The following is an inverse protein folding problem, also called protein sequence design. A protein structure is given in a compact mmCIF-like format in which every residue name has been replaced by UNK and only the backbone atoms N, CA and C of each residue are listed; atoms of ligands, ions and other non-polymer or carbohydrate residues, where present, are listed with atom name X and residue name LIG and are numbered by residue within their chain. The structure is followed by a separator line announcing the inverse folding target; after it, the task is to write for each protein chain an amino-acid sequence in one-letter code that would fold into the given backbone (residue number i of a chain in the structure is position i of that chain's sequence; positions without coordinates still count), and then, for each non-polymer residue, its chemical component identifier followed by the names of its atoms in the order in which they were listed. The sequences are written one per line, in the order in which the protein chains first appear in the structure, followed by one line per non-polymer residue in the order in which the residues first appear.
data_IF_131606048467
#
_entry.id   IF_131606048467
#
_cell.length_a   1.000
_cell.length_b   1.000
_cell.length_c   1.000
_cell.angle_alpha   90.00
_cell.angle_beta   90.00
_cell.angle_gamma   90.00
#
_symmetry.space_group_name_H-M   'P 1'
#
loop_
_entity.id
_entity.type
_entity.pdbx_description
1 polymer ?
#
# COMPACT_ATOMS: atom_id res chain seq x y z
N UNK A 1 -16.99 3.05 6.81
CA UNK A 1 -15.76 4.22 7.05
C UNK A 1 -14.98 4.13 8.27
N UNK A 2 -15.52 3.35 9.75
CA UNK A 2 -14.20 3.10 10.51
C UNK A 2 -13.14 1.77 9.86
N UNK A 3 -13.23 0.48 9.02
CA UNK A 3 -12.36 0.45 9.22
C UNK A 3 -11.20 0.17 8.06
N UNK A 4 -11.62 1.07 7.45
CA UNK A 4 -10.49 1.52 6.29
C UNK A 4 -9.86 2.65 6.76
N UNK A 5 -10.61 3.51 7.59
CA UNK A 5 -9.74 4.49 8.24
C UNK A 5 -8.61 4.19 9.54
N UNK A 6 -9.14 3.48 9.93
CA UNK A 6 -8.22 2.50 11.22
C UNK A 6 -7.61 1.91 10.77
N UNK A 7 -7.76 0.99 9.95
CA UNK A 7 -6.20 0.37 9.12
C UNK A 7 -5.15 1.57 8.36
N UNK A 8 -6.07 2.41 7.67
CA UNK A 8 -4.83 3.40 7.25
C UNK A 8 -4.08 3.89 8.72
N UNK A 9 -4.69 4.71 9.36
CA UNK A 9 -4.07 5.02 10.82
C UNK A 9 -3.22 3.85 11.19
N UNK A 10 -3.20 2.70 11.46
CA UNK A 10 -2.51 1.79 11.78
C UNK A 10 -1.05 1.71 10.68
N UNK A 11 -1.62 1.52 9.43
CA UNK A 11 -0.68 1.44 8.08
C UNK A 11 0.28 2.44 8.12
N UNK A 12 -0.01 3.57 8.52
CA UNK A 12 0.43 4.96 8.50
C UNK A 12 1.90 5.06 9.51
N UNK A 13 1.10 4.85 10.88
CA UNK A 13 2.01 4.60 12.37
C UNK A 13 3.19 3.16 12.07
N UNK A 14 2.71 2.53 11.85
CA UNK A 14 3.64 1.26 10.89
C UNK A 14 4.76 1.60 10.16
N UNK A 15 4.81 2.28 9.34
CA UNK A 15 5.20 3.12 7.98
C UNK A 15 6.22 4.36 9.09
N UNK A 16 5.77 4.90 10.21
CA UNK A 16 6.41 5.91 10.90
C UNK A 16 6.06 7.19 10.00
N UNK A 17 4.67 7.31 9.46
CA UNK A 17 4.40 8.43 8.83
C UNK A 17 3.52 9.00 9.95
N UNK A 18 3.25 10.46 9.54
CA UNK A 18 2.36 10.83 10.82
C UNK A 18 0.37 10.66 10.48
N UNK A 19 0.44 9.41 11.39
CA UNK A 19 -1.05 9.18 11.08
C UNK A 19 -2.48 9.90 11.61
N UNK A 20 -1.53 10.94 12.49
CA UNK A 20 -2.69 12.02 13.37
C UNK A 20 -3.14 12.98 11.90
N UNK A 21 -2.66 13.10 10.81
CA UNK A 21 -2.62 13.84 9.54
C UNK A 21 -3.39 12.86 8.50
N UNK A 22 -3.73 11.91 8.73
CA UNK A 22 -4.61 11.67 8.07
C UNK A 22 -6.23 12.43 7.71
N UNK A 23 -6.24 13.38 6.69
CA UNK A 23 -7.07 13.57 6.15
C UNK A 23 -8.31 12.69 4.95
N UNK A 24 -8.04 11.97 4.56
CA UNK A 24 -8.73 11.13 3.53
C UNK A 24 -8.37 9.53 2.88
N UNK A 25 -9.33 8.87 3.34
CA UNK A 25 -8.79 8.05 2.34
C UNK A 25 -9.70 7.44 1.15
N UNK A 26 -9.87 7.08 -0.18
CA UNK A 26 -10.23 6.78 -1.35
C UNK A 26 -10.11 5.62 -2.04
N UNK A 27 -11.23 4.76 -2.17
CA UNK A 27 -10.85 3.64 -2.93
C UNK A 27 -10.32 4.00 -4.59
N UNK A 28 -9.55 3.06 -5.09
CA UNK A 28 -8.89 3.64 -6.47
C UNK A 28 -9.35 2.53 -7.11
N UNK A 29 -9.71 2.77 -8.31
CA UNK A 29 -10.46 1.47 -9.35
C UNK A 29 -8.81 1.23 -10.15
N UNK A 30 -9.06 0.17 -10.72
CA UNK A 30 -8.01 -0.47 -11.52
C UNK A 30 -7.19 -1.52 -10.76
N UNK A 31 -7.32 -1.71 -9.10
CA UNK A 31 -6.66 -2.46 -8.62
C UNK A 31 -7.16 -4.02 -8.95
N UNK A 32 -7.26 -4.59 -9.86
CA UNK A 32 -7.83 -6.06 -10.28
C UNK A 32 -7.68 -7.14 -9.40
N UNK A 33 -6.69 -7.34 -8.53
CA UNK A 33 -6.76 -8.21 -7.99
C UNK A 33 -6.51 -7.95 -6.40
N UNK A 34 -5.47 -6.64 -5.99
CA UNK A 34 -5.21 -5.93 -4.99
C UNK A 34 -6.46 -4.82 -4.63
N UNK A 35 -7.14 -4.64 -3.27
CA UNK A 35 -8.03 -3.33 -2.71
C UNK A 35 -6.63 -2.47 -3.18
N UNK A 36 -7.22 -0.99 -3.48
CA UNK A 36 -6.38 0.10 -3.50
C UNK A 36 -7.27 1.26 -2.94
N UNK A 37 -6.34 1.58 -2.10
CA UNK A 37 -7.02 3.08 -1.93
C UNK A 37 -6.03 4.28 -1.63
N UNK A 38 -6.29 5.33 -1.81
CA UNK A 38 -5.56 6.76 -1.82
C UNK A 38 -5.61 6.82 -0.31
N UNK A 39 -4.66 7.83 0.27
CA UNK A 39 -4.40 8.36 1.41
C UNK A 39 -4.00 9.74 1.22
N UNK A 40 -4.62 11.23 2.03
CA UNK A 40 -4.37 12.00 1.86
C UNK A 40 -3.87 12.67 3.10
N UNK A 41 -2.51 13.31 3.34
CA UNK A 41 -2.66 13.69 4.76
C UNK A 41 -2.69 15.29 4.64
N UNK A 42 -3.02 15.76 5.87
CA UNK A 42 -3.56 17.06 6.11
C UNK A 42 -2.01 18.38 5.25
N UNK A 43 -0.91 17.54 5.38
CA UNK A 43 0.04 18.52 4.69
C UNK A 43 0.27 18.60 2.87
N UNK A 44 -0.77 17.88 2.59
CA UNK A 44 -1.01 17.76 0.93
C UNK A 44 -0.36 16.29 0.24
N UNK A 45 0.45 15.50 1.07
CA UNK A 45 1.07 14.61 0.93
C UNK A 45 0.05 13.15 -0.08
N UNK A 46 0.31 12.01 -0.57
CA UNK A 46 -0.88 11.44 -0.47
C UNK A 46 0.13 10.19 -1.06
N UNK A 47 -0.10 8.91 -0.76
CA UNK A 47 0.34 8.05 -0.62
C UNK A 47 -1.08 7.03 -1.33
N UNK A 48 -0.39 5.86 -1.73
CA UNK A 48 -1.48 4.66 -2.56
C UNK A 48 -1.23 3.26 -1.24
N UNK A 49 -2.08 3.22 -0.47
CA UNK A 49 -2.00 1.66 0.48
C UNK A 49 -3.15 0.47 -0.70
N UNK A 50 -2.01 -0.13 -1.04
CA UNK A 50 -2.45 -1.60 -1.40
C UNK A 50 -2.79 -2.31 -0.46
N UNK A 51 -3.40 -3.68 -0.68
CA UNK A 51 -3.67 -4.36 -0.03
C UNK A 51 -4.41 -5.34 -0.35
N UNK A 52 -3.57 -6.97 -0.30
CA UNK A 52 -4.11 -7.92 -0.75
C UNK A 52 -5.33 -8.18 -0.66
N UNK A 53 -5.71 -9.61 -0.95
CA UNK A 53 -7.07 -10.37 -0.78
C UNK A 53 -6.64 -10.82 0.33
N UNK A 54 -7.56 -11.76 1.62
CA UNK A 54 -7.17 -11.98 2.28
C UNK A 54 -6.31 -13.51 1.93
N UNK A 55 -5.82 -14.19 2.73
CA UNK A 55 -4.63 -15.42 2.86
C UNK A 55 -5.36 -16.88 2.23
N UNK A 56 -7.19 -16.30 3.07
CA UNK A 56 -7.86 -17.51 2.62
C UNK A 56 -8.94 -17.47 1.42
N UNK A 57 -8.70 -16.06 0.52
CA UNK A 57 -9.42 -16.42 -0.68
C UNK A 57 -8.80 -17.17 -1.80
N UNK A 58 -9.62 -18.02 -2.90
CA UNK A 58 -8.93 -18.43 -3.29
C UNK A 58 -8.18 -18.00 -4.63
N UNK A 59 -7.10 -18.20 -4.89
CA UNK A 59 -6.18 -17.81 -6.11
C UNK A 59 -4.88 -18.79 -6.19
N UNK A 60 -4.63 -18.56 -8.14
CA UNK A 60 -2.95 -19.58 -8.14
C UNK A 60 -2.27 -18.61 -7.46
N UNK A 61 -1.04 -20.06 -6.96
CA UNK A 61 -0.07 -20.06 -6.32
C UNK A 61 1.18 -19.29 -6.89
N UNK A 62 0.37 -18.83 -8.22
CA UNK A 62 1.75 -17.63 -8.27
C UNK A 62 0.86 -15.73 -8.32
N UNK A 63 0.13 -15.87 -7.82
CA UNK A 63 -0.41 -14.55 -7.30
C UNK A 63 -0.64 -14.33 -5.81
N UNK A 64 -0.14 -15.51 -5.05
CA UNK A 64 0.54 -15.08 -3.76
C UNK A 64 1.87 -14.29 -3.31
N UNK A 65 2.20 -12.94 -3.21
CA UNK A 65 3.26 -12.35 -2.81
C UNK A 65 3.57 -11.64 -4.03
N UNK A 66 2.24 -11.12 -5.04
CA UNK A 66 2.12 -10.07 -5.93
C UNK A 66 3.06 -8.51 -5.55
N UNK A 67 2.49 -8.49 -4.46
CA UNK A 67 3.12 -6.71 -3.48
C UNK A 67 4.21 -6.96 -3.43
N UNK A 68 5.08 -8.54 -3.08
CA UNK A 68 6.75 -8.12 -2.87
C UNK A 68 7.31 -7.70 -4.00
N UNK A 69 6.87 -8.81 -4.81
CA UNK A 69 7.71 -8.88 -6.27
C UNK A 69 7.26 -7.16 -6.66
N UNK A 70 6.39 -6.63 -6.70
CA UNK A 70 6.26 -5.15 -6.27
C UNK A 70 7.25 -3.98 -6.15
N UNK A 71 7.11 -4.56 -5.06
CA UNK A 71 8.27 -3.65 -3.82
C UNK A 71 9.41 -3.84 -4.47
N UNK A 72 10.29 -4.95 -5.07
CA UNK A 72 11.40 -5.72 -5.44
C UNK A 72 11.57 -4.64 -6.84
N UNK A 73 10.91 -4.96 -7.31
CA UNK A 73 10.60 -3.99 -8.84
C UNK A 73 10.83 -2.34 -8.62
N UNK A 74 9.86 -2.05 -8.10
CA UNK A 74 10.56 -0.86 -7.35
C UNK A 74 11.56 -0.06 -6.90
N UNK A 75 12.41 -1.16 -5.97
CA UNK A 75 13.84 -0.77 -5.52
C UNK A 75 14.64 -0.95 -6.45
N UNK A 76 14.26 -1.49 -7.38
CA UNK A 76 15.49 -2.07 -8.30
C UNK A 76 15.53 -0.92 -9.63
N UNK A 77 13.92 0.02 -9.87
CA UNK A 77 14.02 1.11 -10.48
C UNK A 77 14.15 1.99 -9.86
N UNK A 78 14.49 2.59 -8.79
CA UNK A 78 15.37 3.60 -7.48
C UNK A 78 16.61 3.42 -8.20
N UNK A 79 17.36 2.29 -7.93
CA UNK A 79 18.54 1.69 -8.18
C UNK A 79 18.91 2.13 -9.63
N UNK A 80 17.86 2.04 -10.47
CA UNK A 80 18.70 2.15 -11.88
C UNK A 80 17.72 3.65 -12.26
N UNK A 81 17.62 4.13 -11.46
CA UNK A 81 17.10 5.76 -11.70
C UNK A 81 15.85 5.87 -12.45
N UNK A 82 14.93 4.18 -12.80
CA UNK A 82 14.19 5.02 -13.65
C UNK A 82 12.36 5.76 -12.75
N UNK A 83 11.94 6.19 -13.43
CA UNK A 83 10.85 6.98 -12.44
C UNK A 83 10.06 5.70 -12.39
N UNK A 84 9.38 5.11 -10.92
CA UNK A 84 8.16 4.48 -10.87
C UNK A 84 7.66 4.90 -9.19
N UNK A 85 6.67 4.05 -9.07
CA UNK A 85 6.55 4.52 -7.55
C UNK A 85 7.62 4.43 -6.28
N UNK A 86 7.61 4.80 -5.51
CA UNK A 86 8.72 4.71 -4.54
C UNK A 86 8.02 4.01 -2.90
N UNK A 87 8.23 2.51 -3.02
CA UNK A 87 8.30 1.82 -1.97
C UNK A 87 8.29 2.75 -0.21
N UNK A 88 7.25 2.84 0.28
CA UNK A 88 7.84 3.87 1.43
C UNK A 88 7.75 2.72 2.77
N UNK A 89 6.88 1.66 2.68
CA UNK A 89 6.57 0.72 3.66
C UNK A 89 6.21 -0.62 2.91
N UNK A 90 6.63 -1.64 3.36
CA UNK A 90 6.30 -3.03 3.30
C UNK A 90 5.61 -3.93 4.31
N UNK A 91 5.00 -4.03 4.66
CA UNK A 91 4.91 -5.17 5.92
C UNK A 91 5.16 -6.62 5.97
N UNK A 92 6.05 -7.11 6.48
CA UNK A 92 7.09 -8.49 6.33
C UNK A 92 6.44 -9.49 6.52
N UNK A 93 5.18 -9.70 7.11
CA UNK A 93 4.06 -10.72 7.73
C UNK A 93 2.48 -10.63 6.86
N UNK A 94 1.93 -9.67 5.97
CA UNK A 94 1.31 -9.53 5.33
C UNK A 94 1.41 -7.77 4.64
N UNK A 95 0.81 -8.16 3.22
CA UNK A 95 1.46 -7.09 2.63
C UNK A 95 0.66 -5.82 2.64
N UNK A 96 0.65 -5.02 3.79
CA UNK A 96 0.24 -3.31 3.39
C UNK A 96 0.95 -2.91 2.85
N UNK A 97 1.03 -2.67 1.27
CA UNK A 97 2.49 -1.50 0.82
C UNK A 97 2.03 -0.31 0.99
N UNK A 98 2.48 0.98 0.95
CA UNK A 98 2.26 2.37 0.45
C UNK A 98 3.45 3.24 0.09
N UNK A 99 3.02 3.63 -1.52
CA UNK A 99 3.82 4.29 -1.89
C UNK A 99 3.50 5.92 -2.59
#
# INVERSE_FOLDING_TARGET
MGDSWDRARRVLTRAGLPSGALAAVRPMSGGTYNTVEELRLTDGSRYVLKIPPAAATPGLRYEHRLLVAEADFCAGAAEARVAAPLAVAVDGDGPCRIC
#
